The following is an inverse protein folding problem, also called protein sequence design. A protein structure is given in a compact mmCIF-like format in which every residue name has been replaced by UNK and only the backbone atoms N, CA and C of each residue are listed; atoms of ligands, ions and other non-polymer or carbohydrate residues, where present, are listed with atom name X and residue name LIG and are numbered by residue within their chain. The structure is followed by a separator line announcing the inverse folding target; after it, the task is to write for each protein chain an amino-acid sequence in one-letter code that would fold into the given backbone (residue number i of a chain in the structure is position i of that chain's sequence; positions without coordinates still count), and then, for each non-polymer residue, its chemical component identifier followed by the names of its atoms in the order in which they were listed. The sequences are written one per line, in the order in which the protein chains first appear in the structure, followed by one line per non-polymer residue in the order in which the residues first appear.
data_IF_482503575802
#
_entry.id   IF_482503575802
#
_cell.length_a   1.000
_cell.length_b   1.000
_cell.length_c   1.000
_cell.angle_alpha   90.00
_cell.angle_beta   90.00
_cell.angle_gamma   90.00
#
_symmetry.space_group_name_H-M   'P 1'
#
loop_
_entity.id
_entity.type
_entity.pdbx_description
1 polymer ?
#
# COMPACT_ATOMS: atom_id res chain seq x y z
N UNK A 1 4.28 9.75 20.74
CA UNK A 1 5.36 9.90 19.64
C UNK A 1 6.09 8.14 19.04
N UNK A 2 6.01 6.94 20.85
CA UNK A 2 6.44 6.09 20.17
C UNK A 2 5.96 5.13 18.94
N UNK A 3 4.10 5.43 19.14
CA UNK A 3 3.24 4.38 18.11
C UNK A 3 3.41 5.67 16.61
N UNK A 4 3.83 6.50 16.53
CA UNK A 4 3.97 7.13 15.77
C UNK A 4 4.87 6.65 14.67
N UNK A 5 6.57 6.37 15.02
CA UNK A 5 7.32 6.45 14.66
C UNK A 5 7.68 4.39 14.27
N UNK A 6 6.80 3.63 15.44
CA UNK A 6 6.89 2.67 15.32
C UNK A 6 5.58 2.32 13.95
N UNK A 7 4.43 3.24 13.47
CA UNK A 7 3.41 2.84 12.21
C UNK A 7 4.42 3.42 11.14
N UNK A 8 5.53 4.67 11.00
CA UNK A 8 6.12 5.07 9.87
C UNK A 8 6.96 3.48 9.82
N UNK A 9 7.74 2.74 10.82
CA UNK A 9 8.93 1.66 10.54
C UNK A 9 7.85 0.46 9.77
N UNK A 10 6.84 0.57 9.93
CA UNK A 10 6.09 -0.62 9.62
C UNK A 10 5.70 -0.70 8.31
N UNK A 11 5.63 0.81 7.87
CA UNK A 11 5.33 1.54 6.53
C UNK A 11 6.32 1.04 5.72
N UNK A 12 7.15 1.43 6.13
CA UNK A 12 8.56 1.51 5.33
C UNK A 12 9.16 -0.57 4.91
N UNK A 13 8.97 -0.91 5.88
CA UNK A 13 8.91 -2.76 5.95
C UNK A 13 7.94 -3.35 5.09
N UNK A 14 6.98 -2.68 4.81
CA UNK A 14 5.84 -3.13 3.81
C UNK A 14 6.26 -3.11 2.44
N UNK A 15 6.65 -1.64 2.30
CA UNK A 15 7.16 -1.04 1.49
C UNK A 15 8.69 -2.04 0.76
N UNK A 16 9.27 -2.86 1.64
CA UNK A 16 10.69 -3.68 1.39
C UNK A 16 9.68 -5.15 0.88
N UNK A 17 8.80 -5.39 1.90
CA UNK A 17 8.68 -6.65 1.41
C UNK A 17 7.16 -6.51 0.08
N UNK A 18 6.84 -5.75 -0.51
CA UNK A 18 6.46 -5.19 -1.90
C UNK A 18 7.69 -5.18 -2.77
N UNK A 19 8.61 -4.58 -2.57
CA UNK A 19 9.64 -4.61 -3.18
C UNK A 19 10.33 -6.26 -3.74
N UNK A 20 9.95 -7.05 -2.78
CA UNK A 20 10.86 -8.30 -2.96
C UNK A 20 9.77 -9.18 -3.57
N UNK A 21 8.53 -9.03 -3.86
CA UNK A 21 7.40 -10.00 -4.18
C UNK A 21 8.11 -9.74 -6.35
N UNK A 22 8.28 -10.84 -6.53
CA UNK A 22 8.05 -11.30 -7.97
C UNK A 22 6.68 -11.91 -8.82
N UNK A 23 6.45 -11.52 -9.82
CA UNK A 23 5.23 -12.22 -10.59
C UNK A 23 4.74 -13.37 -10.13
N UNK A 24 4.40 -13.93 -9.16
CA UNK A 24 3.16 -14.97 -9.39
C UNK A 24 2.22 -14.95 -8.83
N UNK A 25 1.28 -16.15 -8.76
CA UNK A 25 -0.25 -16.10 -8.28
C UNK A 25 -0.16 -16.32 -6.43
N UNK A 26 0.89 -16.61 -6.01
CA UNK A 26 1.25 -16.87 -4.34
C UNK A 26 1.45 -15.58 -4.16
N UNK A 27 2.33 -14.64 -4.69
CA UNK A 27 2.75 -13.51 -4.20
C UNK A 27 1.77 -12.22 -4.40
N UNK A 28 0.68 -12.87 -5.52
CA UNK A 28 -0.58 -11.84 -5.63
C UNK A 28 -1.08 -11.53 -4.36
N UNK A 29 -1.54 -13.20 -3.37
CA UNK A 29 -2.53 -12.75 -2.11
C UNK A 29 -1.37 -12.14 -1.19
N UNK A 30 0.22 -12.69 -1.42
CA UNK A 30 0.61 -11.16 -0.46
C UNK A 30 0.92 -10.03 -0.60
N UNK A 31 0.98 -9.44 -2.13
CA UNK A 31 0.66 -8.07 -2.23
C UNK A 31 -0.70 -7.39 -2.01
N UNK A 32 -1.72 -8.60 -2.14
CA UNK A 32 -2.85 -7.90 -1.46
C UNK A 32 -2.68 -7.80 -0.40
N UNK A 33 -2.57 -8.23 1.30
CA UNK A 33 -2.12 -8.50 2.41
C UNK A 33 -1.14 -7.06 2.62
N UNK A 34 -0.12 -7.16 1.94
CA UNK A 34 0.82 -6.23 2.52
C UNK A 34 -0.62 -4.72 2.38
N UNK A 35 -0.33 -4.47 1.58
CA UNK A 35 -1.45 -3.28 0.72
C UNK A 35 -2.88 -3.28 1.79
N UNK A 36 -3.43 -4.08 2.40
CA UNK A 36 -4.42 -4.07 3.12
C UNK A 36 -3.85 -3.51 4.68
N UNK A 37 -2.46 -4.27 5.18
CA UNK A 37 -1.99 -3.67 6.15
C UNK A 37 -1.50 -2.05 6.46
N UNK A 38 -0.97 -1.58 5.12
CA UNK A 38 -0.23 -0.76 4.70
C UNK A 38 -1.28 0.41 5.01
N UNK A 39 -2.59 -0.05 4.25
CA UNK A 39 -3.90 1.16 4.37
C UNK A 39 -4.42 0.96 5.93
N UNK A 40 -4.49 -0.07 6.70
CA UNK A 40 -4.75 0.09 7.73
C UNK A 40 -4.17 0.85 8.98
N UNK A 41 -2.68 0.88 9.25
CA UNK A 41 -1.45 1.35 9.28
C UNK A 41 -1.54 3.19 9.04
N UNK A 42 -1.36 3.40 7.85
CA UNK A 42 -1.83 4.65 7.78
C UNK A 42 -3.06 5.26 7.86
N UNK A 43 -4.41 4.43 8.28
CA UNK A 43 -5.47 5.06 8.61
C UNK A 43 -5.22 5.33 9.97
N UNK A 44 -4.42 4.63 11.10
CA UNK A 44 -4.53 4.79 12.58
C UNK A 44 -3.71 5.71 12.47
N UNK A 45 -2.66 6.30 11.74
CA UNK A 45 -1.62 7.54 11.75
C UNK A 45 -2.65 8.16 11.63
N UNK A 46 -3.28 8.74 10.49
CA UNK A 46 -4.27 9.98 9.97
C UNK A 46 -5.33 10.00 10.90
N UNK A 47 -5.85 8.91 11.94
CA UNK A 47 -7.17 9.08 12.59
C UNK A 47 -6.80 9.86 14.01
N UNK A 48 -5.56 9.35 14.28
CA UNK A 48 -4.85 9.76 15.49
C UNK A 48 -4.38 11.36 15.95
N UNK A 49 -4.15 12.53 15.02
CA UNK A 49 -4.02 13.40 15.11
C UNK A 49 -5.14 14.97 14.01
N UNK A 50 -5.23 15.62 14.83
CA UNK A 50 -6.28 16.54 14.55
C UNK A 50 -5.21 17.34 13.57
N UNK A 51 -5.60 17.02 12.26
CA UNK A 51 -4.81 17.66 10.91
C UNK A 51 -5.94 17.91 9.70
N UNK A 52 -5.98 18.93 9.20
CA UNK A 52 -6.08 19.83 8.27
C UNK A 52 -6.20 18.86 6.90
N UNK A 53 -4.69 18.53 6.83
CA UNK A 53 -4.19 17.73 5.77
C UNK A 53 -4.36 16.16 5.76
N UNK A 54 -5.08 16.03 6.84
CA UNK A 54 -6.00 14.29 6.74
C UNK A 54 -6.09 14.13 5.30
N UNK A 55 -6.52 15.03 4.44
CA UNK A 55 -7.12 14.95 2.99
C UNK A 55 -6.41 14.13 2.26
N UNK A 56 -5.14 14.36 2.37
CA UNK A 56 -3.94 13.70 1.34
C UNK A 56 -4.05 12.36 1.68
N UNK A 57 -3.43 12.29 3.01
CA UNK A 57 -3.31 10.72 4.05
C UNK A 57 -4.21 10.18 3.49
N UNK A 58 -5.47 10.39 3.50
CA UNK A 58 -6.91 9.72 3.34
C UNK A 58 -7.09 9.57 1.58
N UNK A 59 -6.50 9.95 0.53
CA UNK A 59 -6.27 9.53 -0.33
C UNK A 59 -5.13 8.71 -0.96
N UNK A 60 -4.24 8.59 -0.15
CA UNK A 60 -3.25 8.13 -0.56
C UNK A 60 -4.05 6.48 0.09
N UNK A 61 -4.56 6.21 1.43
CA UNK A 61 -5.14 5.14 2.03
C UNK A 61 -5.94 4.51 0.91
N UNK A 62 -7.01 5.29 0.46
CA UNK A 62 -8.03 4.72 -0.62
C UNK A 62 -7.56 4.97 -2.16
N UNK A 63 -6.14 4.78 -2.65
CA UNK A 63 -5.30 4.39 -3.07
C UNK A 63 -4.99 3.11 -3.25
N UNK A 64 -4.29 2.71 -2.24
CA UNK A 64 -3.78 1.29 -1.82
C UNK A 64 -4.89 0.50 -1.46
N UNK A 65 -5.93 0.95 -0.73
CA UNK A 65 -7.38 -0.15 -0.79
C UNK A 65 -7.66 -0.10 -1.87
N UNK A 66 -7.80 0.91 -3.28
CA UNK A 66 -8.09 0.63 -4.97
C UNK A 66 -7.27 -0.41 -5.38
N UNK A 67 -5.81 -0.12 -5.09
CA UNK A 67 -5.00 -1.31 -5.62
C UNK A 67 -5.22 -2.69 -5.06
N UNK A 68 -5.41 -2.65 -4.17
CA UNK A 68 -5.44 -3.95 -3.34
C UNK A 68 -6.62 -4.82 -3.70
N UNK A 69 -7.73 -4.11 -4.33
CA UNK A 69 -9.27 -4.47 -4.74
C UNK A 69 -9.35 -4.70 -5.93
N UNK A 70 -8.11 -4.09 -6.78
CA UNK A 70 -8.15 -4.12 -8.26
C UNK A 70 -7.14 -5.56 -8.86
N UNK A 71 -6.13 -5.64 -7.77
CA UNK A 71 -5.15 -6.69 -8.09
C UNK A 71 -5.64 -8.23 -7.89
N UNK A 72 -6.47 -8.39 -7.01
CA UNK A 72 -7.79 -9.21 -6.97
C UNK A 72 -8.85 -9.22 -7.77
N UNK A 73 -9.82 -8.71 -8.04
CA UNK A 73 -10.39 -8.47 -9.24
C UNK A 73 -9.77 -8.86 -10.74
N UNK A 74 -8.93 -8.29 -11.09
CA UNK A 74 -7.91 -8.68 -12.32
C UNK A 74 -7.64 -9.84 -12.27
N UNK A 75 -6.73 -10.01 -11.07
CA UNK A 75 -5.98 -11.30 -11.34
C UNK A 75 -7.13 -12.73 -11.24
N UNK A 76 -8.33 -13.04 -10.72
CA UNK A 76 -9.41 -13.73 -10.91
C UNK A 76 -10.21 -13.42 -12.56
N UNK A 77 -9.90 -12.59 -13.70
CA UNK A 77 -10.39 -12.69 -14.64
C UNK A 77 -9.74 -12.55 -15.86
N UNK A 78 -8.20 -12.19 -15.77
CA UNK A 78 -7.41 -11.89 -16.66
C UNK A 78 -6.50 -13.59 -17.17
N UNK A 79 -6.12 -13.28 -18.07
CA UNK A 79 -5.21 -14.61 -18.95
C UNK A 79 -3.76 -14.34 -18.00
N UNK A 80 -3.11 -15.39 -18.38
CA UNK A 80 -1.78 -15.46 -18.35
C UNK A 80 -0.63 -14.25 -18.15
N UNK A 81 -1.12 -13.68 -19.49
CA UNK A 81 -0.08 -12.72 -20.26
C UNK A 81 -0.62 -11.14 -19.27
N UNK A 82 -1.55 -11.16 -19.20
CA UNK A 82 -2.00 -9.82 -18.29
C UNK A 82 -2.41 -9.64 -16.97
N UNK A 83 -2.26 -10.86 -16.28
CA UNK A 83 -1.83 -11.42 -14.91
C UNK A 83 -0.19 -10.56 -14.59
N UNK A 84 0.17 -11.16 -15.29
CA UNK A 84 1.88 -10.65 -14.88
C UNK A 84 1.95 -8.85 -15.58
N UNK A 85 1.71 -8.53 -15.92
CA UNK A 85 0.97 -7.16 -16.52
C UNK A 85 0.71 -6.47 -15.02
N UNK A 86 -0.39 -6.84 -15.16
CA UNK A 86 -1.49 -6.31 -13.84
C UNK A 86 -0.57 -6.00 -12.30
N UNK A 87 0.63 -7.44 -12.11
CA UNK A 87 0.69 -7.63 -10.87
C UNK A 87 1.90 -6.63 -11.01
N UNK A 88 2.76 -6.55 -12.20
CA UNK A 88 3.98 -5.16 -12.18
C UNK A 88 3.08 -3.96 -11.81
N UNK A 89 2.41 -3.57 -12.48
CA UNK A 89 1.57 -2.45 -12.52
C UNK A 89 0.77 -2.24 -11.16
N UNK A 90 0.41 -2.80 -10.04
CA UNK A 90 -0.17 -2.98 -8.82
C UNK A 90 1.37 -2.77 -7.72
N UNK A 91 2.31 -3.43 -8.06
CA UNK A 91 3.71 -3.65 -7.00
C UNK A 91 3.76 -2.26 -7.50
N UNK A 92 4.20 -1.71 -8.44
CA UNK A 92 4.66 -0.62 -8.87
C UNK A 92 3.64 1.31 -8.58
N UNK A 93 2.51 1.06 -8.68
CA UNK A 93 1.94 1.84 -7.64
C UNK A 93 1.66 1.66 -5.93
N UNK A 94 1.65 0.43 -5.49
CA UNK A 94 1.80 -0.04 -4.30
C UNK A 94 2.89 0.59 -3.64
N UNK A 95 4.40 0.28 -4.29
CA UNK A 95 5.58 1.47 -3.68
C UNK A 95 5.75 2.85 -3.35
N UNK A 96 5.17 3.24 -4.80
CA UNK A 96 4.73 4.67 -4.87
C UNK A 96 3.94 5.36 -3.58
N UNK A 97 2.96 5.10 -3.63
CA UNK A 97 2.13 5.08 -2.44
C UNK A 97 2.67 5.51 -1.17
N UNK A 98 3.03 4.07 -0.69
CA UNK A 98 3.66 3.80 0.19
C UNK A 98 4.90 4.73 0.60
N UNK A 99 5.45 5.16 -0.24
CA UNK A 99 6.56 6.21 -0.65
C UNK A 99 6.43 7.47 -0.20
N UNK A 100 5.38 7.64 -1.12
CA UNK A 100 4.64 9.37 -0.46
C UNK A 100 3.77 9.22 0.70
N UNK A 101 3.45 8.36 1.03
CA UNK A 101 2.39 8.63 2.46
C UNK A 101 3.64 8.30 3.55
N UNK A 102 4.96 7.59 3.53
CA UNK A 102 5.99 7.55 4.66
C UNK A 102 6.39 9.22 4.02
N UNK A 103 6.76 9.79 3.55
CA UNK A 103 7.45 11.37 3.22
C UNK A 103 6.44 12.18 3.74
N UNK A 104 5.28 11.86 3.53
CA UNK A 104 4.21 12.94 4.05
C UNK A 104 3.73 12.86 5.24
N UNK A 105 3.76 11.79 5.90
CA UNK A 105 4.29 11.51 7.20
C UNK A 105 5.03 12.27 8.16
N UNK A 106 6.11 11.59 7.20
CA UNK A 106 7.62 12.71 7.98
C UNK A 106 7.72 14.19 7.95
N UNK A 107 6.65 14.55 7.15
CA UNK A 107 7.00 16.12 7.33
C UNK A 107 6.13 16.89 8.49
N UNK A 108 5.16 15.89 8.74
CA UNK A 108 4.02 16.39 9.88
C UNK A 108 4.67 16.29 11.44
#
# INVERSE_FOLDING_TARGET
MEAYHGSLGRLRAIGEQIRALSESEANVTKLNACLQEASALAQSVVSGGRDPDAYYGNHLIRLLASNARDTELYWTYADQGRKTILFNRCQRYALSDIKTLVEHLESL
#
